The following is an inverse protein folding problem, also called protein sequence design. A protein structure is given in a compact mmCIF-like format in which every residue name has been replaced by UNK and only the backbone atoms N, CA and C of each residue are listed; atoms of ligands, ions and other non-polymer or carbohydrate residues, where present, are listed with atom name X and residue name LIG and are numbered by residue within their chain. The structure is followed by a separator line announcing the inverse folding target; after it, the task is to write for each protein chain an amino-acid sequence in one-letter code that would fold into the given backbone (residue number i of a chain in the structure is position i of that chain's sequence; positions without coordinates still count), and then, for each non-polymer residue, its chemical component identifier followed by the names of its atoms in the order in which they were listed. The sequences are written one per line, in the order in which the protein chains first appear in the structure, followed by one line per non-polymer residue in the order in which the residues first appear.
data_IF_311754883740
#
_entry.id   IF_311754883740
#
_cell.length_a   1.000
_cell.length_b   1.000
_cell.length_c   1.000
_cell.angle_alpha   90.00
_cell.angle_beta   90.00
_cell.angle_gamma   90.00
#
_symmetry.space_group_name_H-M   'P 1'
#
loop_
_entity.id
_entity.type
_entity.pdbx_description
1 polymer ?
#
# COMPACT_ATOMS: atom_id res chain seq x y z
N UNK A 1 -5.78 44.33 -16.57
CA UNK A 1 -5.61 42.82 -17.23
C UNK A 1 -5.93 42.19 -15.39
N UNK A 2 -6.75 41.48 -15.21
CA UNK A 2 -7.68 41.22 -14.26
C UNK A 2 -6.83 39.51 -13.97
N UNK A 3 -5.94 39.43 -13.10
CA UNK A 3 -5.19 38.06 -12.85
C UNK A 3 -6.55 36.99 -11.74
N UNK A 4 -6.90 36.47 -12.40
CA UNK A 4 -8.47 35.08 -12.26
C UNK A 4 -7.18 34.71 -11.15
N UNK A 5 -7.55 34.27 -10.04
CA UNK A 5 -6.88 33.71 -9.34
C UNK A 5 -7.15 32.42 -9.32
N UNK A 6 -6.26 31.18 -10.04
CA UNK A 6 -6.34 30.03 -10.10
C UNK A 6 -6.98 29.23 -8.82
N UNK A 7 -8.09 28.73 -9.08
CA UNK A 7 -8.38 27.92 -7.59
C UNK A 7 -7.66 26.78 -7.49
N UNK A 8 -6.86 27.04 -5.88
CA UNK A 8 -5.89 25.90 -5.81
C UNK A 8 -6.55 24.85 -5.46
N UNK A 9 -6.91 23.59 -6.09
CA UNK A 9 -7.53 22.33 -5.81
C UNK A 9 -6.91 21.55 -4.94
N UNK A 10 -7.99 21.49 -3.68
CA UNK A 10 -7.98 20.95 -2.46
C UNK A 10 -7.85 19.32 -2.76
N UNK A 11 -7.01 18.65 -2.20
CA UNK A 11 -6.67 17.25 -2.11
C UNK A 11 -7.03 16.82 -0.54
N UNK A 12 -7.48 15.47 -0.73
CA UNK A 12 -7.79 14.95 0.52
C UNK A 12 -6.93 15.12 1.52
N UNK A 13 -7.69 15.57 2.87
CA UNK A 13 -6.58 15.87 4.37
C UNK A 13 -6.12 16.69 4.18
N UNK A 14 -6.27 17.87 3.36
CA UNK A 14 -5.16 19.26 2.77
C UNK A 14 -3.62 18.35 2.34
N UNK A 15 -3.76 17.30 2.75
CA UNK A 15 -2.01 16.71 1.98
C UNK A 15 -1.68 16.93 0.87
N UNK A 16 -0.63 17.37 0.24
CA UNK A 16 -0.17 17.39 -1.37
C UNK A 16 -0.90 15.94 -2.17
N UNK A 17 -1.19 15.97 -2.98
CA UNK A 17 -1.42 14.97 -3.96
C UNK A 17 -0.81 13.78 -3.83
N UNK A 18 -1.33 12.50 -3.46
CA UNK A 18 -0.26 11.43 -3.24
C UNK A 18 -0.03 11.20 -2.14
N UNK A 19 -0.18 12.40 -1.15
CA UNK A 19 0.58 11.60 0.18
C UNK A 19 -0.04 10.45 0.96
N UNK A 20 -1.55 10.27 0.53
CA UNK A 20 -2.04 8.83 1.16
C UNK A 20 -1.67 8.07 1.07
N UNK A 21 -1.77 7.79 -0.80
CA UNK A 21 -1.10 7.03 -1.48
C UNK A 21 0.39 6.46 -1.05
N UNK A 22 1.06 7.34 -0.72
CA UNK A 22 2.90 7.12 -0.04
C UNK A 22 2.55 7.09 1.55
N UNK A 23 1.60 7.53 1.92
CA UNK A 23 1.81 6.57 3.33
C UNK A 23 1.27 5.30 3.48
N UNK A 24 0.64 4.87 2.30
CA UNK A 24 0.06 3.36 2.45
C UNK A 24 1.44 2.26 1.58
N UNK A 25 2.00 2.61 0.36
CA UNK A 25 3.13 2.07 0.20
C UNK A 25 3.91 2.46 1.15
N UNK A 26 4.57 3.06 1.91
CA UNK A 26 5.71 3.29 2.87
C UNK A 26 4.79 2.19 4.14
N UNK A 27 3.67 2.41 4.46
CA UNK A 27 3.42 1.49 5.39
C UNK A 27 3.77 -0.12 5.39
N UNK A 28 3.25 -0.53 3.96
CA UNK A 28 3.05 -2.19 3.30
C UNK A 28 4.41 -2.30 3.06
N UNK A 29 5.06 -1.68 2.95
CA UNK A 29 7.25 -2.02 3.05
C UNK A 29 7.60 -2.28 3.90
N UNK A 30 6.79 -0.99 4.75
CA UNK A 30 7.52 -1.19 5.99
C UNK A 30 7.07 -2.35 6.77
N UNK A 31 5.94 -2.59 6.85
CA UNK A 31 5.57 -4.05 7.62
C UNK A 31 6.10 -5.13 6.76
N UNK A 32 6.23 -5.38 5.08
CA UNK A 32 7.11 -6.36 4.96
C UNK A 32 8.66 -6.61 5.29
N UNK A 33 9.13 -5.43 5.36
CA UNK A 33 10.70 -5.28 5.77
C UNK A 33 10.53 -5.72 6.92
N UNK A 34 10.16 -5.14 7.92
CA UNK A 34 10.08 -6.11 9.47
C UNK A 34 9.83 -7.18 9.60
N UNK A 35 8.66 -7.85 8.90
CA UNK A 35 8.73 -9.30 8.74
C UNK A 35 9.89 -9.72 7.75
N UNK A 36 10.39 -9.84 6.77
CA UNK A 36 11.73 -10.11 6.85
C UNK A 36 13.03 -10.01 7.46
N UNK A 37 13.25 -8.56 8.11
CA UNK A 37 14.05 -8.50 9.26
C UNK A 37 13.88 -9.32 10.52
N UNK A 38 12.96 -9.41 11.17
CA UNK A 38 12.68 -10.00 12.80
C UNK A 38 12.57 -11.24 11.90
N UNK A 39 13.83 -11.81 12.97
CA UNK A 39 14.22 -13.50 12.98
C UNK A 39 13.35 -14.15 13.76
N UNK A 40 12.07 -15.32 12.86
CA UNK A 40 11.78 -16.45 13.28
C UNK A 40 11.35 -17.09 12.01
N UNK A 41 10.17 -17.90 12.30
CA UNK A 41 9.71 -18.83 11.50
C UNK A 41 8.51 -18.13 10.65
N UNK A 42 8.58 -16.80 10.72
CA UNK A 42 7.61 -15.96 10.43
C UNK A 42 7.62 -16.07 9.03
N UNK A 43 6.55 -16.38 7.97
CA UNK A 43 5.85 -16.29 7.09
C UNK A 43 5.46 -14.85 6.64
N UNK A 44 5.08 -14.59 5.47
CA UNK A 44 5.26 -13.28 5.06
C UNK A 44 3.23 -13.06 4.48
N UNK A 45 2.31 -12.55 5.21
CA UNK A 45 1.21 -12.95 5.28
C UNK A 45 1.10 -12.57 3.90
N UNK A 46 0.24 -13.52 3.04
CA UNK A 46 -0.12 -13.13 1.35
C UNK A 46 -0.83 -12.08 1.10
N UNK A 47 -1.55 -11.41 2.01
CA UNK A 47 -2.09 -10.29 1.62
C UNK A 47 -1.21 -9.07 1.36
N UNK A 48 -0.04 -8.95 2.28
CA UNK A 48 1.02 -8.24 2.27
C UNK A 48 1.71 -8.29 0.58
N UNK A 49 1.63 -9.73 0.45
CA UNK A 49 2.85 -9.41 -1.28
C UNK A 49 1.77 -8.87 -2.32
N UNK A 50 0.05 -9.52 -2.00
CA UNK A 50 -0.30 -8.85 -3.20
C UNK A 50 -0.55 -7.22 -3.05
N UNK A 51 -0.65 -6.71 -2.04
CA UNK A 51 -1.04 -5.44 -2.00
C UNK A 51 0.32 -4.78 -2.13
N UNK A 52 1.63 -5.21 -2.08
CA UNK A 52 2.73 -4.76 -2.14
C UNK A 52 3.20 -4.93 -3.82
N UNK A 53 3.00 -5.77 -4.65
CA UNK A 53 2.84 -6.30 -5.92
C UNK A 53 1.60 -4.70 -6.81
N UNK A 54 0.62 -4.84 -6.12
CA UNK A 54 -0.27 -4.00 -6.54
C UNK A 54 0.31 -2.00 -6.62
N UNK A 55 0.37 -2.07 -5.39
CA UNK A 55 0.82 -0.64 -4.89
C UNK A 55 2.34 -0.17 -5.55
N UNK A 56 3.12 -1.04 -5.43
CA UNK A 56 4.21 -0.73 -6.29
C UNK A 56 4.08 -0.05 -7.84
N UNK A 57 3.76 -1.50 -8.24
CA UNK A 57 3.60 -1.26 -9.63
C UNK A 57 2.36 0.05 -10.14
N UNK A 58 1.22 0.31 -9.35
CA UNK A 58 1.08 1.03 -9.31
C UNK A 58 1.35 2.67 -9.03
N UNK A 59 1.76 2.72 -7.57
CA UNK A 59 2.17 3.56 -7.51
C UNK A 59 4.09 4.08 -8.14
N UNK A 60 4.68 3.52 -8.61
CA UNK A 60 5.58 3.74 -10.15
C UNK A 60 5.22 3.92 -11.29
N UNK A 61 3.99 3.28 -11.63
CA UNK A 61 3.07 3.54 -13.20
C UNK A 61 2.70 4.91 -13.28
N UNK A 62 2.44 5.17 -12.09
CA UNK A 62 1.34 5.98 -12.26
C UNK A 62 1.91 7.86 -12.61
N UNK A 63 3.43 7.33 -12.14
CA UNK A 63 4.38 8.66 -11.34
C UNK A 63 5.50 8.96 -12.81
N UNK A 64 5.37 7.63 -13.78
CA UNK A 64 6.39 8.73 -14.62
C UNK A 64 5.49 10.30 -15.81
N UNK A 65 4.40 9.83 -15.63
CA UNK A 65 3.73 10.74 -16.43
C UNK A 65 3.65 12.39 -15.65
N UNK A 66 3.45 12.81 -14.47
CA UNK A 66 3.55 13.53 -13.89
C UNK A 66 5.17 14.39 -13.49
N UNK A 67 5.92 13.80 -14.47
CA UNK A 67 7.43 14.72 -14.32
C UNK A 67 7.72 15.40 -15.22
N UNK A 68 6.76 15.54 -16.35
CA UNK A 68 7.39 15.79 -17.56
C UNK A 68 6.16 17.74 -17.53
N UNK A 69 5.57 17.50 -16.65
CA UNK A 69 4.57 18.79 -16.31
C UNK A 69 5.18 19.63 -15.18
N UNK A 70 6.82 19.98 -15.60
CA UNK A 70 7.44 20.87 -14.96
C UNK A 70 6.76 22.54 -14.62
N UNK A 71 5.72 22.62 -15.17
CA UNK A 71 5.60 24.26 -15.05
C UNK A 71 4.22 24.30 -13.93
N UNK A 72 3.40 23.13 -13.33
CA UNK A 72 2.86 23.18 -11.91
C UNK A 72 3.72 23.01 -10.82
N UNK A 73 3.74 24.31 -10.00
CA UNK A 73 4.18 24.37 -8.36
C UNK A 73 3.81 23.66 -7.82
N UNK A 74 3.47 22.53 -8.02
CA UNK A 74 2.75 21.45 -6.94
C UNK A 74 3.47 20.84 -5.78
N UNK A 75 2.97 21.02 -4.29
CA UNK A 75 3.84 20.19 -3.56
C UNK A 75 4.21 18.69 -3.81
N UNK A 76 5.46 18.13 -3.70
CA UNK A 76 5.38 16.40 -3.90
C UNK A 76 4.70 16.01 -2.75
N UNK A 77 4.43 14.52 -2.45
CA UNK A 77 3.28 14.15 -1.76
C UNK A 77 4.65 14.00 -0.20
N UNK A 78 3.87 14.45 0.51
CA UNK A 78 4.59 14.57 2.13
C UNK A 78 5.10 15.65 2.49
N UNK A 79 5.42 16.55 1.73
CA UNK A 79 6.08 17.26 1.69
C UNK A 79 7.81 17.17 1.34
N UNK A 80 7.91 15.82 1.04
CA UNK A 80 8.75 15.23 0.46
C UNK A 80 9.71 15.93 -1.21
N UNK A 81 11.40 16.80 -1.06
CA UNK A 81 11.41 16.36 -2.62
C UNK A 81 10.94 15.23 -3.58
N UNK A 82 10.44 15.69 -5.05
CA UNK A 82 10.51 14.70 -5.49
C UNK A 82 11.40 13.78 -5.88
N UNK A 83 11.02 12.12 -5.67
CA UNK A 83 11.61 11.04 -6.14
C UNK A 83 11.97 10.50 -4.62
N UNK A 84 12.20 10.99 -3.58
CA UNK A 84 12.22 10.60 -2.23
C UNK A 84 11.68 9.44 -1.60
N UNK A 85 10.53 9.49 -1.78
CA UNK A 85 9.84 8.07 -1.27
C UNK A 85 9.99 7.22 -2.00
N UNK A 86 10.11 7.21 -3.52
CA UNK A 86 11.03 6.39 -4.38
C UNK A 86 11.89 5.76 -4.14
N UNK A 87 13.00 6.17 -3.67
CA UNK A 87 14.40 6.09 -3.37
C UNK A 87 14.09 5.33 -1.67
N UNK A 88 13.36 5.97 -0.88
CA UNK A 88 12.84 5.68 0.33
C UNK A 88 12.82 3.66 0.11
N UNK A 89 11.63 3.77 -0.99
CA UNK A 89 11.41 2.29 -0.94
C UNK A 89 12.25 1.45 -1.64
N UNK A 90 12.58 1.51 -2.50
CA UNK A 90 14.01 0.89 -3.15
C UNK A 90 15.13 0.50 -2.46
N UNK A 91 15.62 1.46 -1.34
CA UNK A 91 16.67 1.21 -0.51
C UNK A 91 15.54 0.03 0.74
N UNK A 92 14.37 0.82 1.52
CA UNK A 92 14.23 -0.16 2.09
C UNK A 92 14.03 -1.86 1.96
N UNK A 93 13.39 -1.75 0.32
CA UNK A 93 13.08 -3.43 0.30
C UNK A 93 14.49 -4.00 0.04
N UNK A 94 15.01 -3.51 -1.56
CA UNK A 94 16.92 -3.98 -1.50
C UNK A 94 17.59 -3.77 -0.46
N UNK A 95 17.68 -3.36 0.69
CA UNK A 95 18.46 -3.32 1.55
C UNK A 95 17.97 -4.18 2.34
N UNK A 96 16.25 -4.64 2.93
CA UNK A 96 16.08 -5.31 3.61
C UNK A 96 16.42 -7.27 2.92
N UNK A 97 15.69 -7.01 1.81
CA UNK A 97 16.12 -8.57 0.69
C UNK A 97 17.70 -8.58 0.64
N UNK A 98 18.47 -7.64 0.43
CA UNK A 98 19.91 -7.40 0.22
C UNK A 98 20.45 -8.30 2.25
N UNK A 99 19.43 -7.46 2.81
CA UNK A 99 20.86 -7.89 4.21
C UNK A 99 20.25 -9.57 4.80
N UNK A 100 18.96 -9.73 4.18
CA UNK A 100 18.77 -11.15 4.33
C UNK A 100 19.39 -12.20 3.70
N UNK A 101 19.46 -11.57 2.78
CA UNK A 101 20.10 -12.81 1.33
C UNK A 101 21.79 -13.12 1.66
N UNK A 102 22.52 -12.13 2.43
CA UNK A 102 23.47 -12.24 3.26
C UNK A 102 23.66 -13.24 4.41
N UNK A 103 22.75 -12.76 5.21
CA UNK A 103 22.60 -13.31 6.54
C UNK A 103 22.33 -14.90 6.15
N UNK A 104 21.61 -15.56 5.41
CA UNK A 104 20.59 -16.58 5.61
C UNK A 104 19.26 -16.52 4.32
N UNK A 105 20.33 -16.27 2.96
CA UNK A 105 19.96 -17.22 1.80
C UNK A 105 18.48 -18.09 1.75
N UNK A 106 18.81 -19.17 2.27
CA UNK A 106 17.76 -20.61 2.67
C UNK A 106 16.74 -20.02 3.32
N UNK A 107 17.25 -19.18 4.78
CA UNK A 107 16.16 -18.97 5.11
C UNK A 107 14.74 -18.03 4.10
N UNK A 108 15.59 -17.05 3.62
CA UNK A 108 14.70 -16.21 2.75
C UNK A 108 13.54 -16.75 1.72
N UNK A 109 14.51 -18.03 0.92
CA UNK A 109 13.67 -18.81 -0.05
C UNK A 109 12.23 -19.44 1.02
N UNK A 110 12.82 -19.85 2.04
CA UNK A 110 11.81 -21.14 2.69
C UNK A 110 10.79 -20.00 3.01
N UNK A 111 11.18 -18.71 3.34
CA UNK A 111 9.80 -17.99 3.83
C UNK A 111 8.90 -17.63 2.64
N UNK A 112 9.57 -17.08 1.67
CA UNK A 112 8.77 -17.06 0.60
C UNK A 112 7.71 -18.30 0.07
N UNK A 113 8.43 -19.03 -0.41
CA UNK A 113 7.83 -20.72 -0.28
C UNK A 113 6.70 -20.89 0.23
N UNK A 114 6.90 -20.08 1.88
CA UNK A 114 5.60 -20.62 2.46
C UNK A 114 4.45 -19.72 2.15
N UNK A 115 5.32 -18.38 1.98
CA UNK A 115 3.99 -17.28 1.44
C UNK A 115 3.32 -17.96 0.42
N UNK A 116 3.79 -18.58 -0.59
CA UNK A 116 3.21 -19.31 -1.29
C UNK A 116 2.27 -19.96 -1.27
N UNK A 117 2.94 -21.27 -1.11
CA UNK A 117 1.98 -22.27 -0.15
C UNK A 117 0.86 -22.31 0.13
N UNK A 118 0.37 -20.56 1.32
CA UNK A 118 -0.51 -20.15 2.34
C UNK A 118 -1.59 -19.43 0.82
N UNK A 119 -0.79 -18.65 0.29
CA UNK A 119 -1.74 -18.36 -0.94
C UNK A 119 -2.36 -19.55 -1.41
N UNK A 120 -1.92 -20.48 -1.75
CA UNK A 120 -2.50 -21.22 -2.65
C UNK A 120 -4.01 -21.50 -2.54
N UNK A 121 -4.13 -21.90 -0.69
CA UNK A 121 -5.09 -22.48 0.65
C UNK A 121 -5.86 -21.26 0.51
N UNK A 122 -6.20 -20.01 0.23
CA UNK A 122 -6.31 -18.77 0.02
C UNK A 122 -7.51 -18.16 -0.78
N UNK A 123 -7.33 -18.95 -2.01
CA UNK A 123 -8.06 -18.27 -3.27
C UNK A 123 -9.10 -17.16 -3.53
N UNK A 124 -9.78 -17.57 -2.42
CA UNK A 124 -10.36 -15.39 -2.14
C UNK A 124 -9.78 -14.75 -2.22
N UNK A 125 -8.58 -14.49 -1.39
CA UNK A 125 -7.97 -13.46 -0.65
C UNK A 125 -7.22 -12.36 -1.79
N UNK A 126 -6.52 -12.69 -3.17
CA UNK A 126 -6.55 -12.25 -4.24
C UNK A 126 -7.62 -11.52 -5.19
N UNK A 127 -9.01 -12.38 -5.27
CA UNK A 127 -10.08 -11.80 -5.61
C UNK A 127 -10.28 -10.64 -4.45
N UNK A 128 -10.53 -10.82 -3.28
CA UNK A 128 -11.11 -9.56 -2.65
C UNK A 128 -10.36 -8.25 -2.82
N UNK A 129 -8.74 -8.46 -2.53
CA UNK A 129 -7.69 -7.43 -3.09
C UNK A 129 -8.03 -6.81 -4.68
N UNK A 130 -7.77 -7.62 -5.58
CA UNK A 130 -8.39 -7.48 -6.70
C UNK A 130 -9.10 -6.60 -7.15
N UNK A 131 -10.31 -7.47 -6.81
CA UNK A 131 -11.84 -7.42 -7.03
C UNK A 131 -12.34 -5.36 -6.23
N UNK A 132 -11.38 -5.38 -5.14
CA UNK A 132 -11.32 -4.31 -4.60
C UNK A 132 -10.30 -3.06 -5.31
N UNK A 133 -9.56 -3.07 -5.75
CA UNK A 133 -8.60 -2.60 -6.73
C UNK A 133 -9.53 -1.99 -7.99
N UNK A 134 -10.40 -3.37 -8.62
CA UNK A 134 -10.87 -2.54 -9.71
C UNK A 134 -12.59 -2.44 -9.51
N UNK A 135 -12.71 -2.50 -8.44
CA UNK A 135 -14.13 -1.85 -8.00
C UNK A 135 -13.99 -0.14 -7.76
N UNK A 136 -12.88 0.45 -7.27
CA UNK A 136 -12.23 1.23 -7.16
C UNK A 136 -12.34 2.07 -8.02
N UNK A 137 -11.80 1.34 -9.23
CA UNK A 137 -11.52 2.00 -10.72
C UNK A 137 -12.82 2.05 -11.28
N UNK A 138 -13.86 1.46 -11.44
CA UNK A 138 -14.96 1.55 -11.32
C UNK A 138 -15.82 2.57 -10.81
N UNK A 139 -15.75 2.75 -9.94
CA UNK A 139 -16.27 3.89 -9.07
C UNK A 139 -15.75 4.99 -9.46
N UNK A 140 -14.45 5.11 -9.21
CA UNK A 140 -14.03 6.22 -10.29
C UNK A 140 -14.50 7.10 -11.96
N UNK A 141 -14.44 5.70 -12.41
CA UNK A 141 -15.23 6.01 -14.03
C UNK A 141 -16.70 6.52 -14.16
N UNK A 142 -17.27 6.01 -12.85
CA UNK A 142 -18.97 6.01 -12.86
C UNK A 142 -18.81 7.81 -12.27
N UNK A 143 -18.57 7.91 -10.98
CA UNK A 143 -18.15 9.09 -10.45
C UNK A 143 -17.61 10.56 -10.96
N UNK A 144 -16.82 10.18 -11.94
CA UNK A 144 -15.88 11.42 -12.92
C UNK A 144 -14.34 11.50 -12.31
N UNK A 145 -13.95 11.76 -13.35
CA UNK A 145 -12.06 11.78 -13.01
C UNK A 145 -11.73 13.60 -12.32
N UNK A 146 -12.96 14.43 -12.96
CA UNK A 146 -12.43 15.66 -13.01
C UNK A 146 -12.41 16.40 -11.63
N UNK A 147 -13.21 16.09 -10.67
CA UNK A 147 -13.15 16.51 -9.76
C UNK A 147 -14.29 16.21 -8.32
N UNK A 148 -13.93 14.91 -7.92
CA UNK A 148 -14.86 14.46 -6.79
C UNK A 148 -14.50 15.54 -5.58
N UNK A 149 -16.23 15.59 -4.94
CA UNK A 149 -16.05 16.42 -3.67
C UNK A 149 -15.32 16.72 -2.65
N UNK A 150 -14.47 17.53 -2.40
CA UNK A 150 -13.57 17.32 -1.26
C UNK A 150 -13.52 16.52 0.04
N UNK A 151 -15.15 16.50 0.48
CA UNK A 151 -15.54 15.69 1.69
C UNK A 151 -15.72 13.97 1.12
N UNK A 152 -15.62 14.10 0.12
CA UNK A 152 -16.04 12.44 -0.18
C UNK A 152 -14.18 11.93 -0.36
N UNK A 153 -13.54 13.23 -1.01
CA UNK A 153 -12.27 12.69 -0.79
C UNK A 153 -11.49 12.47 0.44
N UNK A 154 -11.95 13.05 1.48
CA UNK A 154 -11.49 13.13 2.62
C UNK A 154 -12.13 11.84 3.75
N UNK A 155 -13.48 11.63 3.20
CA UNK A 155 -14.08 10.50 3.88
C UNK A 155 -13.18 9.01 3.33
N UNK A 156 -12.68 8.67 1.93
CA UNK A 156 -12.37 7.73 1.06
C UNK A 156 -10.63 7.42 2.05
N UNK A 157 -10.32 8.68 2.06
CA UNK A 157 -8.42 8.62 2.98
C UNK A 157 -9.00 8.45 4.27
N UNK A 158 -9.69 8.73 5.12
CA UNK A 158 -9.99 8.36 6.20
C UNK A 158 -9.92 6.97 6.38
N UNK A 159 -11.41 5.90 5.73
CA UNK A 159 -11.44 4.39 5.89
C UNK A 159 -10.19 3.80 5.33
N UNK A 160 -9.23 4.06 4.01
CA UNK A 160 -8.09 3.44 3.76
C UNK A 160 -7.15 3.65 4.77
N UNK A 161 -7.51 4.80 5.42
CA UNK A 161 -6.14 4.75 6.82
C UNK A 161 -6.26 3.95 7.62
N UNK A 162 -7.75 3.80 7.99
CA UNK A 162 -8.21 3.15 9.28
C UNK A 162 -7.92 1.67 9.23
N UNK A 163 -8.04 1.47 7.61
CA UNK A 163 -7.97 -0.47 7.31
C UNK A 163 -6.19 -0.50 7.11
N UNK A 164 -5.22 0.25 6.95
CA UNK A 164 -3.68 0.42 6.84
C UNK A 164 -3.78 0.32 8.50
N UNK A 165 -4.50 0.50 9.08
CA UNK A 165 -3.61 0.98 10.78
C UNK A 165 -4.36 -0.71 11.12
N UNK A 166 -5.48 -1.51 10.65
CA UNK A 166 -5.83 -2.57 10.61
C UNK A 166 -5.28 -3.18 10.56
N UNK A 167 -4.39 -3.15 9.40
CA UNK A 167 -3.24 -4.44 8.74
C UNK A 167 -1.81 -4.18 9.49
N UNK A 168 -1.62 -2.91 9.96
CA UNK A 168 -0.53 -2.80 10.80
C UNK A 168 -0.95 -4.02 12.01
N UNK A 169 -2.42 -3.71 12.87
CA UNK A 169 -2.28 -4.80 14.33
C UNK A 169 -2.51 -5.87 13.55
N UNK A 170 -2.64 -6.30 12.26
CA UNK A 170 -3.03 -8.01 12.09
C UNK A 170 -1.42 -8.78 12.03
N UNK A 171 -0.99 -7.23 11.02
CA UNK A 171 0.52 -7.74 10.70
C UNK A 171 1.45 -8.22 12.93
N UNK A 172 1.21 -6.72 13.27
CA UNK A 172 1.85 -7.37 14.85
C UNK A 172 1.37 -7.92 15.37
N UNK A 173 0.26 -8.89 15.51
CA UNK A 173 -0.05 -10.00 15.97
C UNK A 173 0.29 -11.09 15.60
N UNK A 174 0.31 -11.06 13.95
CA UNK A 174 1.12 -12.49 13.33
C UNK A 174 2.49 -12.34 14.00
N UNK A 175 3.35 -11.31 14.11
CA UNK A 175 4.68 -11.32 14.45
C UNK A 175 4.88 -11.13 16.24
N UNK A 176 4.10 -10.47 17.04
CA UNK A 176 4.25 -10.39 17.95
C UNK A 176 3.32 -11.89 19.10
N UNK A 177 2.61 -12.23 18.86
CA UNK A 177 1.48 -13.01 19.59
C UNK A 177 1.68 -14.60 18.81
N UNK A 178 1.78 -14.61 17.49
CA UNK A 178 1.47 -15.80 17.21
C UNK A 178 2.52 -16.73 17.33
N UNK A 179 3.71 -16.33 17.01
CA UNK A 179 4.67 -17.23 17.77
C UNK A 179 5.00 -17.93 18.93
N UNK A 180 3.63 -17.44 20.12
CA UNK A 180 3.96 -17.80 21.00
C UNK A 180 2.70 -18.84 21.20
N UNK A 181 1.85 -18.90 20.77
CA UNK A 181 0.66 -19.29 20.49
C UNK A 181 0.68 -20.82 19.29
N UNK A 182 -0.15 -21.97 20.37
CA UNK A 182 0.08 -23.46 19.29
C UNK A 182 -1.29 -22.99 18.11
N UNK A 183 -1.90 -21.86 18.29
CA UNK A 183 -3.58 -21.71 17.62
C UNK A 183 -2.88 -20.53 16.60
N UNK A 184 -3.10 -21.22 15.18
CA UNK A 184 -3.35 -20.23 14.41
C UNK A 184 -4.31 -19.36 14.22
N UNK A 185 -4.22 -18.67 14.75
CA UNK A 185 -5.71 -17.23 14.70
C UNK A 185 -5.39 -16.64 13.71
N UNK A 186 -5.71 -17.47 12.45
CA UNK A 186 -6.00 -16.86 11.12
C UNK A 186 -7.33 -16.36 10.87
N UNK A 187 -7.25 -15.13 10.24
CA UNK A 187 -8.73 -14.34 10.36
C UNK A 187 -8.58 -13.78 8.66
N UNK A 188 -8.64 -15.02 7.81
CA UNK A 188 -8.02 -14.44 6.72
C UNK A 188 -9.59 -13.79 6.08
N UNK A 189 -10.45 -13.59 6.55
CA UNK A 189 -11.72 -13.03 6.00
C UNK A 189 -11.31 -11.21 6.63
N UNK A 190 -10.61 -10.95 7.45
CA UNK A 190 -10.62 -9.99 8.39
C UNK A 190 -9.67 -9.12 7.53
N UNK A 191 -8.18 -9.94 7.08
CA UNK A 191 -6.95 -9.69 6.06
C UNK A 191 -7.38 -9.03 4.85
N UNK A 192 -8.14 -10.12 3.96
CA UNK A 192 -9.01 -9.88 3.18
C UNK A 192 -10.04 -8.68 2.25
N UNK A 193 -10.86 -8.06 4.08
CA UNK A 193 -11.44 -7.23 3.77
C UNK A 193 -10.79 -5.63 3.60
N UNK A 194 -9.82 -6.03 5.19
CA UNK A 194 -8.59 -4.31 4.88
C UNK A 194 -7.94 -4.64 3.83
N UNK A 195 -7.34 -5.47 3.05
CA UNK A 195 -6.64 -5.46 2.15
C UNK A 195 -7.53 -5.20 0.90
N UNK A 196 -8.96 -5.38 0.40
CA UNK A 196 -9.59 -4.97 -0.61
C UNK A 196 -10.28 -3.54 -0.07
N UNK A 197 -10.43 -2.97 0.94
CA UNK A 197 -10.63 -1.73 1.14
C UNK A 197 -9.23 -0.58 0.96
N UNK A 198 -8.08 -1.02 1.47
CA UNK A 198 -6.72 -0.44 1.06
C UNK A 198 -6.97 -0.78 -0.79
N UNK A 199 -6.63 -1.67 -1.13
CA UNK A 199 -6.30 -1.96 -2.69
C UNK A 199 -7.73 -0.90 -3.83
N UNK A 200 -8.91 -1.37 -3.06
CA UNK A 200 -10.41 -0.32 -3.50
C UNK A 200 -9.39 1.19 -3.90
N UNK A 201 -9.37 2.35 -2.11
CA UNK A 201 -8.24 3.23 -2.87
C UNK A 201 -7.95 3.71 -3.06
N UNK A 202 -6.68 2.80 -4.04
CA UNK A 202 -5.83 2.48 -4.95
C UNK A 202 -6.49 2.64 -6.39
N UNK A 203 -7.61 2.02 -6.40
CA UNK A 203 -8.37 1.75 -7.90
C UNK A 203 -8.92 3.09 -7.90
N UNK A 204 -9.87 3.75 -7.59
CA UNK A 204 -10.55 4.64 -7.11
C UNK A 204 -9.27 6.30 -7.41
N UNK A 205 -8.05 6.42 -6.98
CA UNK A 205 -7.06 6.88 -7.45
C UNK A 205 -6.31 6.92 -8.40
N UNK A 206 -6.76 5.89 -9.34
CA UNK A 206 -6.40 5.07 -10.17
C UNK A 206 -6.67 6.10 -11.38
#
# INVERSE_FOLDING_TARGET
MSTAAVSKKRHALRLPAGSVRAIHVLGIVGLVCAIILIPGKNTIPPYLIYLLFIMLGHYFASHGVTIATRDEVAPSPLFLPGGTVRVLIMLALGGCIGCKMYDSAPALYEQFENSLKELKDQPFLPLAILGGFFLGVIVRSVVGRDNPSAAWQDIEAWFSLMALIGLAIAAMIHLVIQPSTEVTLMIPTWDACLGGVVAFYFGERS
#
